data_IF_838527351479
#
_entry.id   IF_838527351479
#
_cell.length_a   1.000
_cell.length_b   1.000
_cell.length_c   1.000
_cell.angle_alpha   90.00
_cell.angle_beta   90.00
_cell.angle_gamma   90.00
#
_symmetry.space_group_name_H-M   'P 1'
#
loop_
_entity.id
_entity.type
_entity.pdbx_description
1 polymer ?
#
# COMPACT_ATOMS: atom_id res chain seq x y z
N UNK A 1 4.16 5.76 3.95
CA UNK A 1 4.52 7.18 3.57
C UNK A 1 3.49 8.28 3.42
N UNK A 2 2.75 9.11 4.12
CA UNK A 2 2.27 9.74 3.52
C UNK A 2 2.94 11.39 3.35
N UNK A 3 2.61 12.22 1.85
CA UNK A 3 3.12 13.64 2.10
C UNK A 3 1.75 14.86 2.19
N UNK A 4 0.69 14.34 2.71
CA UNK A 4 -0.78 15.45 2.95
C UNK A 4 -0.75 15.19 4.39
N UNK A 5 0.35 15.17 5.55
CA UNK A 5 0.74 14.95 6.47
C UNK A 5 -0.48 16.03 8.03
N UNK A 6 -0.64 15.40 8.92
CA UNK A 6 -1.36 16.40 9.83
C UNK A 6 -1.06 17.59 10.62
N UNK A 7 0.69 17.93 10.49
CA UNK A 7 1.17 18.97 10.88
C UNK A 7 0.89 20.03 9.44
N UNK A 8 0.45 19.83 8.41
CA UNK A 8 0.23 20.91 6.94
C UNK A 8 -1.63 20.63 6.86
N UNK A 9 -2.14 20.16 8.21
CA UNK A 9 -3.51 20.33 8.33
C UNK A 9 -4.52 19.41 7.47
N UNK A 10 -3.75 17.77 7.17
CA UNK A 10 -4.67 17.25 6.81
C UNK A 10 -4.87 16.03 7.44
N UNK A 11 -5.81 15.22 7.00
CA UNK A 11 -6.45 14.32 8.06
C UNK A 11 -5.38 13.34 8.40
N UNK A 12 -5.68 12.57 9.31
CA UNK A 12 -4.32 11.29 9.93
C UNK A 12 -5.14 9.91 9.29
N UNK A 13 -4.10 9.45 8.16
CA UNK A 13 -4.27 8.02 7.41
C UNK A 13 -4.06 7.33 8.02
N UNK A 14 -4.29 5.70 8.31
CA UNK A 14 -3.94 4.39 8.34
C UNK A 14 -2.56 3.79 7.46
N UNK A 15 -1.56 3.31 8.01
CA UNK A 15 -0.73 2.61 7.02
C UNK A 15 -1.32 1.05 6.45
N UNK A 16 -0.77 0.90 5.16
CA UNK A 16 -1.39 -0.60 4.92
C UNK A 16 -1.28 -1.83 6.13
N UNK A 17 -0.28 -1.76 6.42
CA UNK A 17 0.38 -2.56 7.52
C UNK A 17 -1.25 -2.46 8.61
N UNK A 18 -1.41 -1.09 8.88
CA UNK A 18 -2.56 -1.05 10.44
C UNK A 18 -3.87 -1.90 9.71
N UNK A 19 -4.13 -1.40 8.14
CA UNK A 19 -5.00 -2.16 7.81
C UNK A 19 -5.28 -3.36 7.90
N UNK A 20 -3.95 -3.83 7.51
CA UNK A 20 -3.74 -5.27 7.21
C UNK A 20 -3.67 -6.12 8.86
N UNK A 21 -3.34 -5.71 9.72
CA UNK A 21 -3.80 -5.84 11.16
C UNK A 21 -5.33 -5.67 11.95
N UNK A 22 -5.77 -4.73 11.75
CA UNK A 22 -7.55 -4.76 11.48
C UNK A 22 -8.02 -6.16 10.59
N UNK A 23 -7.56 -6.15 9.56
CA UNK A 23 -8.24 -7.09 8.69
C UNK A 23 -9.45 -7.07 8.20
N UNK A 24 -10.23 -6.11 8.00
CA UNK A 24 -11.02 -5.31 7.84
C UNK A 24 -11.73 -5.00 6.28
N UNK A 25 -11.75 -5.28 5.11
CA UNK A 25 -11.65 -4.79 3.94
C UNK A 25 -13.01 -3.39 4.04
N UNK A 26 -13.67 -3.83 4.90
CA UNK A 26 -14.87 -2.47 4.98
C UNK A 26 -13.81 -1.17 5.23
N UNK A 27 -13.20 -1.26 7.13
CA UNK A 27 -12.19 -0.39 7.11
C UNK A 27 -11.38 0.25 6.08
N UNK A 28 -11.04 -0.51 5.43
CA UNK A 28 -9.90 -0.08 3.92
C UNK A 28 -10.83 0.53 2.94
N UNK A 29 -11.57 0.42 2.70
CA UNK A 29 -12.26 1.07 1.77
C UNK A 29 -12.57 2.48 2.34
N UNK A 30 -13.14 2.88 3.66
CA UNK A 30 -13.20 4.18 4.35
C UNK A 30 -12.06 4.91 4.21
N UNK A 31 -11.08 4.03 4.84
CA UNK A 31 -9.47 4.63 4.28
C UNK A 31 -9.06 5.01 3.18
N UNK A 32 -9.57 4.51 1.88
CA UNK A 32 -9.66 4.81 0.60
C UNK A 32 -10.40 6.07 0.36
N UNK A 33 -11.77 6.14 0.52
CA UNK A 33 -12.69 7.35 0.20
C UNK A 33 -11.98 8.11 1.04
N UNK A 34 -11.67 8.29 2.24
CA UNK A 34 -11.19 9.30 2.99
C UNK A 34 -9.77 10.02 2.39
N UNK A 35 -8.81 9.26 2.21
CA UNK A 35 -7.55 9.88 1.52
C UNK A 35 -8.34 10.07 -0.01
N UNK A 36 -9.19 9.67 -1.08
CA UNK A 36 -9.30 9.77 -2.71
C UNK A 36 -10.23 11.55 -2.26
N UNK A 37 -11.01 11.32 -1.43
CA UNK A 37 -11.84 12.85 -0.69
C UNK A 37 -10.77 13.98 -0.81
N UNK A 38 -9.86 13.67 0.21
CA UNK A 38 -8.85 14.81 0.14
C UNK A 38 -7.86 15.36 -1.12
N UNK A 39 -7.57 14.48 -1.91
CA UNK A 39 -6.97 14.63 -3.20
C UNK A 39 -7.70 14.81 -3.88
N UNK A 40 -8.98 14.64 -4.09
CA UNK A 40 -9.61 15.44 -4.85
C UNK A 40 -10.31 16.63 -4.85
N UNK A 41 -10.47 16.92 -3.56
CA UNK A 41 -10.66 18.27 -2.81
C UNK A 41 -9.34 19.27 -3.21
N UNK A 42 -8.29 18.62 -3.57
CA UNK A 42 -6.64 19.16 -4.06
C UNK A 42 -6.56 19.09 -5.38
N UNK A 43 -7.51 18.86 -6.42
CA UNK A 43 -7.16 18.56 -7.65
C UNK A 43 -6.32 17.54 -8.08
N UNK A 44 -5.68 16.59 -7.16
CA UNK A 44 -4.89 15.51 -7.47
C UNK A 44 -6.27 14.63 -8.35
N UNK A 45 -5.65 14.03 -8.70
CA UNK A 45 -6.28 12.65 -9.70
C UNK A 45 -5.73 11.21 -9.78
N UNK A 46 -4.65 11.29 -9.39
CA UNK A 46 -4.04 9.76 -9.35
C UNK A 46 -3.43 9.84 -7.37
N UNK A 47 -3.00 8.77 -7.17
CA UNK A 47 -2.52 7.89 -6.20
C UNK A 47 -1.69 6.89 -6.41
N UNK A 48 -0.53 6.85 -6.22
CA UNK A 48 0.49 5.84 -6.42
C UNK A 48 0.62 4.75 -5.38
N UNK A 49 -1.17 4.30 -5.35
CA UNK A 49 -1.06 3.19 -4.12
C UNK A 49 -2.31 2.40 -4.93
N UNK A 50 -2.41 1.51 -3.75
CA UNK A 50 -2.22 0.64 -2.85
C UNK A 50 -0.84 -0.13 -3.21
N UNK A 51 0.18 -0.13 -2.41
CA UNK A 51 1.39 -1.64 -2.43
C UNK A 51 0.90 -2.82 -2.40
N UNK A 52 0.81 -3.50 -3.24
CA UNK A 52 0.50 -4.80 -2.83
C UNK A 52 1.50 -5.64 -2.64
N UNK A 53 2.43 -5.77 -2.55
CA UNK A 53 3.96 -6.27 -2.28
C UNK A 53 3.23 -7.01 -1.02
N UNK A 54 3.59 -8.38 -1.19
CA UNK A 54 3.58 -9.57 0.47
C UNK A 54 4.54 -9.10 1.63
N UNK A 55 4.31 -9.45 2.77
CA UNK A 55 5.15 -8.75 3.94
C UNK A 55 6.26 -10.72 3.69
N UNK A 56 6.58 -10.91 3.05
CA UNK A 56 7.13 -12.47 3.53
C UNK A 56 8.26 -12.53 4.39
N UNK A 57 9.20 -11.20 4.66
CA UNK A 57 10.43 -11.00 5.54
C UNK A 57 10.73 -9.96 6.30
N UNK A 58 9.73 -9.66 7.32
CA UNK A 58 9.32 -8.56 7.77
C UNK A 58 11.21 -8.02 8.30
N UNK A 59 11.93 -8.92 8.57
CA UNK A 59 13.55 -8.41 9.03
C UNK A 59 14.48 -7.53 7.90
N UNK A 60 13.80 -8.43 6.57
CA UNK A 60 14.96 -7.66 5.38
C UNK A 60 14.20 -7.12 4.18
N UNK A 61 12.74 -7.35 4.30
CA UNK A 61 12.37 -6.71 2.88
C UNK A 61 12.48 -4.89 3.77
N UNK A 62 12.61 -3.99 2.68
CA UNK A 62 12.25 -2.60 3.47
C UNK A 62 10.80 -2.41 2.94
N UNK A 63 10.15 -3.19 2.32
CA UNK A 63 8.54 -2.65 2.28
C UNK A 63 7.95 -2.51 3.39
N UNK A 64 7.93 -4.28 3.63
CA UNK A 64 7.49 -4.83 5.13
C UNK A 64 8.08 -3.39 6.53
N UNK A 65 8.87 -3.29 6.47
CA UNK A 65 9.61 -2.37 7.68
C UNK A 65 9.24 -1.00 7.63
N UNK A 66 8.07 -0.44 6.64
CA UNK A 66 8.14 0.73 6.03
C UNK A 66 6.69 0.93 6.39
N UNK A 67 5.66 0.15 6.85
CA UNK A 67 4.49 -0.50 7.18
C UNK A 67 3.60 -0.28 5.77
N UNK A 68 4.28 -0.88 4.75
CA UNK A 68 3.33 -0.43 3.49
C UNK A 68 2.75 -2.00 2.80
N UNK A 69 2.84 -2.78 3.68
CA UNK A 69 2.07 -4.42 3.17
C UNK A 69 1.21 -4.23 3.91
N UNK A 70 -0.23 -4.89 3.05
CA UNK A 70 -1.75 -5.49 3.80
C UNK A 70 -1.04 -6.52 4.96
N UNK A 71 -0.59 -7.58 4.05
CA UNK A 71 -0.56 -8.73 4.51
C UNK A 71 0.70 -10.03 3.95
N UNK A 72 0.73 -11.02 4.44
CA UNK A 72 1.94 -11.96 4.24
C UNK A 72 1.29 -13.37 2.85
N UNK A 73 0.07 -13.05 2.66
CA UNK A 73 -0.57 -13.91 1.92
C UNK A 73 -1.16 -12.67 0.73
N UNK A 74 -1.24 -13.28 -0.53
CA UNK A 74 -1.72 -13.30 -2.00
C UNK A 74 -3.29 -12.26 -2.00
N UNK A 75 -4.06 -13.56 -1.15
CA UNK A 75 -5.39 -13.70 -0.61
C UNK A 75 -5.65 -12.42 0.52
N UNK A 76 -5.06 -12.09 1.23
CA UNK A 76 -4.86 -10.99 2.33
C UNK A 76 -5.23 -9.72 1.31
N UNK A 77 -3.61 -9.82 0.63
CA UNK A 77 -3.38 -8.45 0.32
C UNK A 77 -4.69 -8.12 -1.28
N UNK A 78 -4.78 -9.22 -1.94
CA UNK A 78 -6.06 -8.97 -2.49
C UNK A 78 -7.38 -8.07 -2.16
N UNK A 79 -7.48 -8.54 -0.81
CA UNK A 79 -8.95 -8.29 -0.41
C UNK A 79 -8.83 -6.66 0.04
N UNK A 80 -7.76 -5.89 0.56
CA UNK A 80 -7.63 -5.04 1.34
C UNK A 80 -6.96 -4.06 -0.27
N UNK A 81 -6.41 -4.87 -1.33
CA UNK A 81 -6.30 -4.15 -1.98
C UNK A 81 -7.52 -3.25 -3.14
N UNK A 82 -8.36 -4.49 -3.52
CA UNK A 82 -9.60 -4.24 -4.16
C UNK A 82 -10.21 -3.19 -3.40
N UNK A 83 -10.40 -3.12 -1.89
CA UNK A 83 -11.23 -2.46 -1.34
C UNK A 83 -10.62 -1.01 -1.31
N UNK A 84 -9.41 -0.63 -1.33
CA UNK A 84 -8.46 0.47 -1.28
C UNK A 84 -8.99 0.85 -2.66
N UNK A 85 -8.31 0.79 -3.47
CA UNK A 85 -8.83 0.64 -5.01
C UNK A 85 -10.37 1.32 -5.17
N UNK A 86 -11.10 0.52 -5.14
CA UNK A 86 -12.79 1.14 -5.09
C UNK A 86 -13.20 2.35 -4.23
N UNK A 87 -12.63 2.30 -2.85
CA UNK A 87 -12.71 3.33 -1.98
C UNK A 87 -12.15 4.66 -3.25
N UNK A 88 -10.56 4.57 -4.02
CA UNK A 88 -10.01 5.58 -4.24
C UNK A 88 -11.31 6.04 -6.07
N UNK A 89 -12.12 4.82 -6.90
CA UNK A 89 -12.51 5.50 -7.65
C UNK A 89 -13.62 6.24 -7.54
N UNK A 90 -14.63 5.97 -6.48
CA UNK A 90 -15.79 6.49 -6.05
C UNK A 90 -15.55 8.67 -5.88
N UNK A 91 -14.06 9.16 -5.62
CA UNK A 91 -14.05 10.12 -5.75
C UNK A 91 -12.73 10.38 -7.38
N UNK A 92 -13.44 9.41 -8.31
CA UNK A 92 -12.38 9.80 -9.75
C UNK A 92 -11.01 9.93 -9.58
N UNK A 93 -10.35 9.25 -8.37
CA UNK A 93 -9.20 8.85 -8.23
C UNK A 93 -8.18 7.62 -8.47
N UNK A 94 -7.28 8.03 -9.89
CA UNK A 94 -6.56 7.16 -10.20
C UNK A 94 -5.62 6.02 -9.15
N UNK A 95 -5.69 5.01 -9.16
CA UNK A 95 -4.59 3.93 -8.12
C UNK A 95 -3.40 3.27 -9.24
N UNK A 96 -2.41 2.74 -8.77
CA UNK A 96 -1.38 2.01 -9.28
C UNK A 96 -0.83 1.24 -8.48
N UNK A 97 -1.67 -0.24 -8.60
CA UNK A 97 -0.85 -1.22 -7.51
C UNK A 97 0.84 -1.29 -8.12
N UNK A 98 1.44 -2.18 -6.96
CA UNK A 98 3.12 -1.62 -6.81
C UNK A 98 3.88 -2.54 -6.10
N UNK A 99 4.88 -3.09 -6.62
CA UNK A 99 5.96 -2.89 -7.20
C UNK A 99 6.09 -4.01 -8.28
N UNK A 100 5.41 -4.35 -9.31
CA UNK A 100 5.48 -5.33 -10.14
C UNK A 100 7.04 -5.88 -10.59
N UNK A 101 7.44 -6.88 -10.62
CA UNK A 101 6.78 -8.60 -10.12
C UNK A 101 6.44 -8.69 -8.54
N UNK A 102 6.79 -7.83 -7.83
CA UNK A 102 6.66 -8.10 -6.38
C UNK A 102 7.93 -8.02 -5.68
N UNK A 103 8.16 -6.61 -4.63
CA UNK A 103 9.02 -6.63 -3.86
C UNK A 103 9.36 -7.19 -2.70
N UNK A 104 8.28 -7.92 -2.53
CA UNK A 104 8.03 -8.40 -0.95
C UNK A 104 9.16 -9.54 -0.23
N UNK A 105 9.50 -10.15 -1.44
CA UNK A 105 10.93 -11.28 -1.15
C UNK A 105 12.35 -10.66 -1.10
N UNK A 106 12.42 -10.15 -1.91
CA UNK A 106 13.51 -8.81 -2.38
C UNK A 106 14.31 -8.68 -1.05
N UNK A 107 15.63 -8.80 -0.74
CA UNK A 107 16.80 -8.23 0.50
C UNK A 107 16.91 -7.08 -0.19
N UNK A 108 17.18 -5.59 0.55
CA UNK A 108 17.94 -4.44 0.47
C UNK A 108 16.32 -3.79 0.20
N UNK A 109 17.26 -2.45 0.04
CA UNK A 109 16.83 -1.06 -0.42
C UNK A 109 16.82 -0.61 -1.83
N UNK A 110 15.41 -0.87 -3.09
CA UNK A 110 15.81 -0.20 -4.28
C UNK A 110 16.42 1.10 -4.40
N UNK A 111 16.40 2.19 -3.40
CA UNK A 111 16.84 3.84 -3.24
C UNK A 111 18.06 3.34 -3.14
N UNK A 112 18.57 2.42 -2.62
CA UNK A 112 19.98 2.39 -2.48
C UNK A 112 21.37 1.38 -3.22
N UNK A 113 20.60 0.30 -4.31
CA UNK A 113 20.83 0.04 -5.48
C UNK A 113 20.02 -1.19 -5.81
N UNK A 114 20.49 -1.94 -6.75
CA UNK A 114 19.82 -3.26 -7.33
C UNK A 114 19.53 -4.32 -6.15
N UNK A 115 18.05 -4.99 -6.63
CA UNK A 115 17.99 -5.86 -5.55
C UNK A 115 17.52 -7.00 -6.58
N UNK A 116 17.58 -8.61 -6.08
CA UNK A 116 17.39 -9.71 -6.91
C UNK A 116 16.53 -10.28 -6.32
N UNK A 117 15.52 -11.07 -6.57
CA UNK A 117 14.49 -11.39 -6.27
C UNK A 117 14.80 -13.25 -6.53
N UNK A 118 15.36 -13.44 -7.47
CA UNK A 118 15.35 -14.71 -8.82
C UNK A 118 15.29 -15.89 -7.46
N UNK A 119 16.20 -15.76 -6.61
CA UNK A 119 16.04 -16.89 -5.69
C UNK A 119 15.30 -16.87 -4.34
N UNK A 120 14.51 -15.85 -3.78
CA UNK A 120 13.28 -15.65 -2.92
C UNK A 120 12.23 -15.23 -3.71
N UNK A 121 11.67 -15.45 -4.79
CA UNK A 121 10.50 -15.22 -4.95
C UNK A 121 10.05 -16.83 -5.16
N UNK A 122 9.24 -17.03 -4.68
CA UNK A 122 8.00 -17.88 -4.24
C UNK A 122 6.65 -17.83 -5.16
N UNK A 123 6.05 -18.79 -5.48
CA UNK A 123 4.66 -18.72 -6.02
C UNK A 123 3.58 -19.51 -4.58
N UNK A 124 2.71 -18.39 -4.42
CA UNK A 124 1.96 -18.50 -3.52
C UNK A 124 0.27 -19.14 -3.41
#
# INVERSE_FOLDING_TARGET
MNRLKPEYGFPKTKSHHELGQINNPEVTLEEGLLISEVLHQHGININFAPCVDLALNAESSIIAKRERCFGATSSEVNKHAEAYVHGHQKNNVLTACKHFPGHGSAAGDTHAGFVDVTDTWEKD
#
